data_IF_840311866505
#
_entry.id   IF_840311866505
#
_cell.length_a   1.000
_cell.length_b   1.000
_cell.length_c   1.000
_cell.angle_alpha   90.00
_cell.angle_beta   90.00
_cell.angle_gamma   90.00
#
_symmetry.space_group_name_H-M   'P 1'
#
loop_
_entity.id
_entity.type
_entity.pdbx_description
1 polymer ?
#
# COMPACT_ATOMS: atom_id res chain seq x y z
N UNK A 1 -23.87 17.64 10.93
CA UNK A 1 -23.06 18.37 9.74
C UNK A 1 -21.54 17.48 9.78
N UNK A 2 -21.52 16.20 9.10
CA UNK A 2 -20.30 15.17 9.36
C UNK A 2 -19.63 15.95 7.75
N UNK A 3 -18.36 16.51 7.98
CA UNK A 3 -17.39 16.40 7.35
C UNK A 3 -17.09 15.22 6.25
N UNK A 4 -17.25 15.09 4.95
CA UNK A 4 -17.02 13.93 4.00
C UNK A 4 -16.05 13.21 4.43
N UNK A 5 -15.30 12.92 5.27
CA UNK A 5 -14.02 12.40 5.28
C UNK A 5 -13.28 11.87 3.93
N UNK A 6 -14.26 11.76 2.88
CA UNK A 6 -13.51 11.23 1.51
C UNK A 6 -12.89 12.64 0.83
N UNK A 7 -12.97 13.59 1.53
CA UNK A 7 -12.29 14.79 0.88
C UNK A 7 -10.67 14.64 0.75
N UNK A 8 -10.21 13.62 1.73
CA UNK A 8 -8.62 13.25 1.97
C UNK A 8 -8.56 11.87 1.32
N UNK A 9 -9.24 11.45 0.51
CA UNK A 9 -9.21 9.85 0.15
C UNK A 9 -8.03 9.73 -0.92
N UNK A 10 -6.97 8.62 -0.80
CA UNK A 10 -6.03 8.57 -1.68
C UNK A 10 -6.22 8.95 -3.24
N UNK A 11 -7.44 8.71 -3.70
CA UNK A 11 -7.93 9.43 -5.09
C UNK A 11 -7.59 10.73 -5.28
N UNK A 12 -8.31 11.51 -4.02
CA UNK A 12 -8.31 13.16 -4.19
C UNK A 12 -7.18 13.87 -3.90
N UNK A 13 -6.05 13.16 -3.13
CA UNK A 13 -4.87 13.84 -2.66
C UNK A 13 -4.20 14.36 -4.35
N UNK A 14 -4.20 15.34 -4.52
CA UNK A 14 -2.77 16.29 -5.82
C UNK A 14 -1.81 15.89 -5.70
N UNK A 15 -1.22 15.65 -6.45
CA UNK A 15 0.71 15.65 -6.80
C UNK A 15 1.16 14.20 -6.40
N UNK A 16 2.57 14.45 -5.69
CA UNK A 16 3.12 12.65 -5.21
C UNK A 16 2.55 13.14 -3.96
N UNK A 17 1.98 11.54 -4.02
CA UNK A 17 1.35 10.82 -2.94
C UNK A 17 2.17 9.63 -2.78
N UNK A 18 2.74 9.43 -1.02
CA UNK A 18 2.98 7.89 -0.91
C UNK A 18 1.90 7.39 0.84
N UNK A 19 1.42 7.10 0.32
CA UNK A 19 0.53 5.95 1.72
C UNK A 19 1.50 5.13 2.10
N UNK A 20 1.32 5.11 3.39
CA UNK A 20 1.86 3.78 4.34
C UNK A 20 0.62 3.29 5.24
N UNK A 21 -0.05 2.41 5.21
CA UNK A 21 -0.68 2.07 6.16
C UNK A 21 0.21 1.22 7.46
N UNK A 22 -0.05 1.03 9.06
CA UNK A 22 0.46 0.38 9.88
C UNK A 22 -0.45 -0.65 10.52
N UNK A 23 -0.21 -1.37 11.33
CA UNK A 23 -0.77 -2.12 11.57
C UNK A 23 -1.63 -1.14 12.91
N UNK A 24 -3.20 -1.34 13.23
CA UNK A 24 -3.77 -0.56 13.84
C UNK A 24 -2.72 -1.33 15.57
N UNK A 25 -2.24 -0.25 16.14
CA UNK A 25 -0.80 -0.44 17.42
C UNK A 25 -1.46 0.80 18.18
N UNK A 26 -2.86 1.02 18.44
CA UNK A 26 -2.88 2.03 19.30
C UNK A 26 -2.50 3.20 19.29
N UNK A 27 -2.72 4.02 20.03
CA UNK A 27 -2.06 5.54 19.95
C UNK A 27 -0.64 5.90 19.74
N UNK A 28 -0.02 4.99 20.42
CA UNK A 28 1.92 5.19 20.63
C UNK A 28 2.35 4.26 19.73
N UNK A 29 1.81 3.50 18.85
CA UNK A 29 2.16 3.33 17.66
C UNK A 29 3.24 2.29 17.90
N UNK A 30 3.43 1.65 19.46
CA UNK A 30 4.77 1.00 19.59
C UNK A 30 4.87 -0.62 19.15
N UNK A 31 6.02 -1.10 18.74
CA UNK A 31 7.02 -2.12 18.20
C UNK A 31 6.36 -2.37 16.41
N UNK A 32 5.94 -1.01 16.15
CA UNK A 32 5.98 -0.97 14.49
C UNK A 32 7.09 -0.02 13.62
N UNK A 33 7.04 0.01 12.46
CA UNK A 33 8.36 0.20 12.11
C UNK A 33 7.86 1.96 11.24
N UNK A 34 6.95 2.23 12.54
CA UNK A 34 6.68 3.89 12.13
C UNK A 34 7.61 5.29 12.00
N UNK A 35 8.96 5.06 12.99
CA UNK A 35 10.12 5.61 12.83
C UNK A 35 11.01 5.21 11.47
N UNK A 36 11.19 3.94 10.81
CA UNK A 36 11.67 4.06 10.19
C UNK A 36 11.03 4.66 9.05
N UNK A 37 10.09 4.14 8.47
CA UNK A 37 9.27 4.83 6.80
C UNK A 37 9.47 6.27 7.56
N UNK A 38 9.28 7.08 8.34
CA UNK A 38 9.15 8.47 8.55
C UNK A 38 10.77 8.91 8.02
N UNK A 39 12.04 8.05 9.05
CA UNK A 39 13.11 8.54 8.36
C UNK A 39 13.95 8.10 7.01
N UNK A 40 13.61 7.43 6.92
CA UNK A 40 13.65 6.83 5.03
C UNK A 40 12.73 7.47 4.29
N UNK A 41 11.57 8.11 4.44
CA UNK A 41 10.89 9.09 3.45
C UNK A 41 11.92 10.56 3.37
N UNK A 42 12.30 10.67 4.58
CA UNK A 42 12.96 12.19 4.96
C UNK A 42 14.12 11.99 4.54
N UNK A 43 14.82 11.11 4.83
CA UNK A 43 16.81 10.76 3.72
C UNK A 43 16.29 10.61 2.08
N UNK A 44 14.76 10.23 1.93
CA UNK A 44 14.86 10.23 0.44
C UNK A 44 14.59 11.77 -0.22
N UNK A 45 13.87 12.49 0.92
CA UNK A 45 14.04 14.00 0.36
C UNK A 45 14.86 14.49 0.30
N UNK A 46 15.75 14.61 1.43
CA UNK A 46 17.29 15.41 1.34
C UNK A 46 18.35 14.70 0.36
N UNK A 47 18.06 13.28 0.10
CA UNK A 47 19.01 13.33 -1.16
C UNK A 47 18.80 12.98 -2.36
N UNK A 48 17.09 13.73 -2.55
CA UNK A 48 16.48 13.92 -3.89
C UNK A 48 16.51 12.42 -4.79
N UNK A 49 16.01 11.19 -3.66
CA UNK A 49 16.04 10.15 -4.59
C UNK A 49 14.73 10.26 -5.11
N UNK A 50 15.20 9.16 -6.53
CA UNK A 50 13.64 9.07 -7.74
C UNK A 50 13.18 7.82 -6.91
N UNK A 51 12.07 8.54 -6.20
CA UNK A 51 10.78 7.60 -5.57
C UNK A 51 9.69 6.84 -7.07
N UNK A 52 9.35 5.58 -6.85
CA UNK A 52 7.56 5.31 -7.68
C UNK A 52 6.93 6.41 -7.70
N UNK A 53 6.69 6.44 -8.90
CA UNK A 53 5.27 7.31 -9.06
C UNK A 53 4.39 5.98 -9.27
N UNK A 54 3.24 6.19 -8.26
CA UNK A 54 2.52 4.89 -8.91
C UNK A 54 1.07 5.24 -8.44
N UNK A 55 -0.10 5.11 -9.03
CA UNK A 55 -1.54 4.62 -8.59
C UNK A 55 -1.99 3.30 -8.88
N UNK A 56 -2.53 3.44 -8.04
CA UNK A 56 -3.32 2.07 -7.90
C UNK A 56 -5.06 2.34 -7.72
N UNK A 57 -5.63 1.22 -8.27
CA UNK A 57 -7.25 0.85 -8.15
C UNK A 57 -7.35 -0.49 -8.29
N UNK A 58 -8.52 -0.71 -7.46
CA UNK A 58 -9.15 -2.14 -7.57
C UNK A 58 -10.64 -2.38 -7.97
N UNK A 59 -10.66 -3.56 -8.33
CA UNK A 59 -11.71 -4.15 -9.04
C UNK A 59 -12.69 -5.28 -8.09
N UNK A 60 -13.60 -5.60 -7.41
CA UNK A 60 -14.34 -6.49 -6.78
C UNK A 60 -14.90 -7.76 -7.89
N UNK A 61 -14.49 -8.77 -7.71
CA UNK A 61 -14.88 -9.95 -8.99
C UNK A 61 -15.28 -11.06 -7.88
N UNK A 62 -15.71 -12.01 -8.79
CA UNK A 62 -16.71 -13.43 -7.71
C UNK A 62 -16.00 -13.86 -6.83
N UNK A 63 -14.19 -14.05 -7.45
CA UNK A 63 -12.87 -14.93 -6.96
C UNK A 63 -12.58 -14.22 -5.70
N UNK A 64 -13.07 -12.87 -5.81
CA UNK A 64 -11.88 -11.61 -4.44
C UNK A 64 -11.94 -10.30 -4.93
N UNK A 65 -10.68 -9.78 -5.50
CA UNK A 65 -10.16 -8.58 -5.38
C UNK A 65 -9.22 -8.81 -6.69
N UNK A 66 -8.91 -7.65 -7.77
CA UNK A 66 -8.08 -7.36 -8.33
C UNK A 66 -7.72 -6.13 -8.22
N UNK A 67 -6.19 -5.77 -8.13
CA UNK A 67 -5.54 -4.79 -7.88
C UNK A 67 -5.00 -4.32 -9.00
N UNK A 68 -5.08 -3.08 -9.27
CA UNK A 68 -4.18 -2.46 -10.72
C UNK A 68 -3.37 -1.47 -10.26
N UNK A 69 -2.20 -1.72 -10.29
CA UNK A 69 -0.77 -0.83 -10.21
C UNK A 69 -0.38 -0.40 -11.39
N UNK A 70 -0.51 1.18 -11.96
CA UNK A 70 0.11 2.00 -12.59
C UNK A 70 1.22 2.28 -12.30
N UNK A 71 2.11 2.55 -13.20
CA UNK A 71 4.17 2.54 -12.25
C UNK A 71 4.03 4.10 -13.83
N UNK A 72 4.46 5.09 -13.37
CA UNK A 72 4.33 6.43 -14.41
C UNK A 72 5.79 6.58 -14.77
N UNK A 73 6.81 6.36 -13.96
CA UNK A 73 8.24 6.44 -14.06
C UNK A 73 9.18 5.04 -14.32
N UNK A 74 8.58 4.74 -14.81
CA UNK A 74 9.03 3.24 -15.30
C UNK A 74 9.96 2.46 -14.04
N UNK A 75 10.05 2.94 -12.74
CA UNK A 75 10.74 2.58 -11.42
C UNK A 75 9.68 1.13 -10.78
N UNK A 76 9.82 0.14 -11.04
CA UNK A 76 8.58 -0.83 -11.34
C UNK A 76 9.02 -1.23 -9.64
N UNK A 77 7.74 -1.74 -8.72
CA UNK A 77 8.05 -2.15 -7.72
C UNK A 77 9.06 -3.71 -7.43
N UNK A 78 9.73 -3.75 -6.28
CA UNK A 78 10.95 -5.06 -6.47
C UNK A 78 9.61 -6.11 -5.86
N UNK A 79 8.71 -6.05 -5.15
CA UNK A 79 7.69 -6.91 -4.55
C UNK A 79 6.22 -6.21 -4.30
N UNK A 80 5.43 -7.10 -4.68
CA UNK A 80 3.98 -6.56 -4.30
C UNK A 80 3.52 -7.43 -2.96
N UNK A 81 3.26 -7.24 -1.78
CA UNK A 81 2.83 -7.98 -0.30
C UNK A 81 1.56 -7.91 -0.40
N UNK A 82 0.98 -9.10 0.43
CA UNK A 82 -0.54 -9.03 0.95
C UNK A 82 -0.82 -9.38 2.12
N UNK A 83 -1.28 -8.22 2.93
CA UNK A 83 -0.25 -8.85 4.17
C UNK A 83 -2.14 -9.43 5.09
N UNK A 84 -2.33 -10.42 5.95
CA UNK A 84 -3.53 -10.92 6.22
C UNK A 84 -3.45 -11.36 7.73
N UNK A 85 -4.42 -10.79 8.55
CA UNK A 85 -4.58 -11.92 10.09
C UNK A 85 -5.57 -12.33 9.89
N UNK A 86 -6.31 -13.05 11.04
CA UNK A 86 -7.28 -14.00 11.01
C UNK A 86 -7.23 -14.14 12.96
N UNK A 87 -8.99 -13.23 13.32
CA UNK A 87 -9.32 -13.61 14.49
C UNK A 87 -10.53 -14.00 14.63
N UNK A 88 -10.26 -15.19 15.08
CA UNK A 88 -11.28 -16.10 15.51
C UNK A 88 -12.74 -15.48 16.37
N UNK A 89 -12.39 -14.87 16.97
CA UNK A 89 -12.85 -14.52 18.58
C UNK A 89 -13.98 -12.96 18.14
N UNK A 90 -12.82 -12.04 17.68
CA UNK A 90 -14.14 -11.04 17.51
C UNK A 90 -13.21 -10.40 16.20
N UNK A 91 -14.09 -9.16 15.71
CA UNK A 91 -13.82 -8.16 14.35
C UNK A 91 -12.96 -6.99 15.27
N UNK A 92 -11.50 -7.62 15.62
CA UNK A 92 -10.97 -6.53 16.52
C UNK A 92 -9.59 -7.69 16.03
N UNK A 93 -8.84 -6.30 15.38
CA UNK A 93 -7.50 -6.59 14.60
C UNK A 93 -6.16 -5.85 15.03
N UNK A 94 -6.31 -5.20 16.33
CA UNK A 94 -5.46 -4.73 17.05
C UNK A 94 -4.54 -5.28 17.27
N UNK A 95 -2.94 -5.04 17.07
CA UNK A 95 -2.04 -5.54 17.74
C UNK A 95 -1.93 -6.06 19.26
N UNK A 96 -2.67 -5.21 20.36
CA UNK A 96 -2.91 -5.29 21.62
C UNK A 96 -4.09 -6.33 21.66
N UNK A 97 -4.54 -6.59 20.95
CA UNK A 97 -5.55 -7.62 21.10
C UNK A 97 -5.49 -8.91 20.07
N UNK A 98 -4.84 -8.80 19.26
CA UNK A 98 -4.07 -10.20 18.49
C UNK A 98 -2.74 -10.47 18.30
N UNK A 99 -1.82 -9.84 19.11
CA UNK A 99 -0.44 -10.22 19.02
C UNK A 99 0.21 -9.09 18.08
N UNK A 100 1.33 -9.19 18.30
CA UNK A 100 2.25 -8.08 17.02
C UNK A 100 2.36 -9.26 16.06
N UNK A 101 2.40 -10.42 15.99
CA UNK A 101 3.24 -11.46 15.33
C UNK A 101 2.40 -12.56 14.41
N UNK A 102 1.04 -11.92 14.50
CA UNK A 102 -0.02 -12.47 13.90
C UNK A 102 -0.31 -12.40 12.23
N UNK A 103 0.53 -10.72 12.01
CA UNK A 103 0.21 -10.37 10.94
C UNK A 103 1.12 -10.95 9.96
N UNK A 104 0.47 -12.00 8.87
CA UNK A 104 1.64 -12.46 7.73
C UNK A 104 1.31 -11.94 6.16
N UNK A 105 2.54 -11.90 5.66
CA UNK A 105 2.89 -11.55 4.28
C UNK A 105 3.15 -12.46 3.22
N UNK A 106 2.64 -12.40 2.45
CA UNK A 106 2.46 -13.16 1.24
C UNK A 106 3.07 -12.54 0.03
N UNK A 107 4.18 -12.74 -0.36
CA UNK A 107 4.70 -12.11 -1.90
C UNK A 107 3.59 -13.04 -2.88
N UNK A 108 3.50 -11.40 -3.80
CA UNK A 108 2.03 -11.73 -5.29
C UNK A 108 3.12 -12.08 -6.20
N UNK A 109 2.72 -13.27 -7.10
CA UNK A 109 3.13 -13.37 -8.22
C UNK A 109 2.48 -12.76 -9.01
N UNK A 110 2.94 -11.80 -10.33
CA UNK A 110 2.70 -11.10 -11.19
C UNK A 110 2.31 -12.24 -12.11
N UNK A 111 1.03 -12.19 -12.37
CA UNK A 111 -0.01 -13.47 -13.24
C UNK A 111 0.06 -13.10 -14.85
N UNK A 112 -0.14 -11.47 -15.15
CA UNK A 112 0.05 -11.07 -16.19
C UNK A 112 0.81 -9.41 -16.34
N UNK A 113 1.74 -9.68 -16.93
CA UNK A 113 2.43 -8.19 -17.13
C UNK A 113 1.68 -7.54 -17.98
N UNK A 114 1.25 -6.08 -17.69
CA UNK A 114 0.85 -5.18 -18.84
C UNK A 114 1.75 -4.94 -20.18
N UNK A 115 1.25 -5.58 -21.28
CA UNK A 115 2.05 -5.81 -22.32
C UNK A 115 1.54 -3.86 -22.88
N UNK A 116 2.52 -3.02 -22.45
CA UNK A 116 2.55 -2.21 -23.25
C UNK A 116 2.69 -1.57 -24.76
N UNK A 117 1.64 -1.78 -25.82
CA UNK A 117 1.52 -1.58 -27.05
C UNK A 117 2.44 -0.79 -27.31
N UNK A 118 3.67 -1.20 -28.08
CA UNK A 118 4.27 -0.51 -28.85
C UNK A 118 4.50 -1.35 -30.10
N UNK A 119 4.11 -2.06 -31.07
CA UNK A 119 4.27 -2.30 -32.32
C UNK A 119 3.53 -1.66 -32.74
N UNK A 120 4.34 -0.41 -33.39
CA UNK A 120 4.20 0.31 -34.71
C UNK A 120 5.31 0.01 -35.35
N UNK A 121 5.65 -0.85 -35.70
CA UNK A 121 6.17 -1.09 -36.64
C UNK A 121 5.99 -2.80 -37.76
N UNK A 122 5.47 -2.41 -38.74
CA UNK A 122 5.61 -1.74 -40.31
C UNK A 122 4.44 -2.22 -41.18
#
# INVERSE_FOLDING_TARGET
>A
MYRDLNALSYSKIKDEKYVRFLPNTAHYMFNTDVLTVLGTFYISRLNNAILPKYNFSHEYVNAGVVIYVSVSNGIKPSSVKVWNATNPFAHDFRTSTIGSNVWQNQTLIETQPLVTGNESAE
#
